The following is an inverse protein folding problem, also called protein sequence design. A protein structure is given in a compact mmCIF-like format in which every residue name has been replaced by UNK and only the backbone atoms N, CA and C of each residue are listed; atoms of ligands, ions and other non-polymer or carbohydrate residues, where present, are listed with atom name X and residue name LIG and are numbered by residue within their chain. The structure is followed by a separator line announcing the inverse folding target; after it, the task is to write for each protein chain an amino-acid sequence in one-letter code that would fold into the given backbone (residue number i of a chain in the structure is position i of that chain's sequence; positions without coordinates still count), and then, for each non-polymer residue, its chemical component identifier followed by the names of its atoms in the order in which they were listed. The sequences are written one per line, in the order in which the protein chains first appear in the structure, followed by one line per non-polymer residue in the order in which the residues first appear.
data_IF_115611903515
#
_entry.id   IF_115611903515
#
_cell.length_a   1.000
_cell.length_b   1.000
_cell.length_c   1.000
_cell.angle_alpha   90.00
_cell.angle_beta   90.00
_cell.angle_gamma   90.00
#
_symmetry.space_group_name_H-M   'P 1'
#
loop_
_entity.id
_entity.type
_entity.pdbx_description
1 polymer ?
#
# COMPACT_ATOMS: atom_id res chain seq x y z
N UNK A 1 -3.23 -9.96 19.28
CA UNK A 1 -3.24 -10.84 17.42
C UNK A 1 -2.50 -9.45 16.36
N UNK A 2 -1.69 -9.03 15.95
CA UNK A 2 -0.77 -8.31 15.22
C UNK A 2 -1.79 -8.13 13.84
N UNK A 3 -2.33 -7.30 13.89
CA UNK A 3 -3.06 -6.69 12.10
C UNK A 3 -2.15 -6.36 10.99
N UNK A 4 -2.36 -6.78 10.02
CA UNK A 4 -1.54 -6.78 8.94
C UNK A 4 -2.67 -6.14 7.65
N UNK A 5 -1.87 -5.88 6.65
CA UNK A 5 -2.44 -5.26 5.82
C UNK A 5 -1.91 -6.10 4.22
N UNK A 6 -2.50 -6.67 3.41
CA UNK A 6 -1.77 -7.31 2.16
C UNK A 6 -2.13 -6.66 1.09
N UNK A 7 -0.98 -6.45 0.44
CA UNK A 7 -1.08 -5.87 -0.88
C UNK A 7 -0.63 -6.53 -1.54
N UNK A 8 -1.61 -6.87 -2.87
CA UNK A 8 -1.49 -7.54 -3.99
C UNK A 8 -1.32 -6.98 -5.26
N UNK A 9 -0.27 -7.87 -5.27
CA UNK A 9 -0.24 -7.33 -7.47
C UNK A 9 -1.60 -7.92 -8.10
N UNK A 10 -1.71 -6.07 -9.08
CA UNK A 10 -2.86 -6.22 -9.98
C UNK A 10 -1.82 -6.22 -11.55
N UNK A 11 -0.67 -7.01 -11.65
CA UNK A 11 0.23 -7.68 -13.03
C UNK A 11 -0.46 -8.68 -13.43
N UNK A 12 -0.44 -9.00 -14.48
CA UNK A 12 -0.88 -9.40 -15.40
C UNK A 12 0.02 -10.45 -15.20
N UNK A 13 -0.02 -11.94 -15.06
CA UNK A 13 1.06 -12.93 -15.18
C UNK A 13 1.72 -13.20 -13.24
N UNK A 14 1.40 -12.12 -12.72
CA UNK A 14 1.99 -12.29 -11.39
C UNK A 14 0.78 -11.99 -10.27
N UNK A 15 -0.41 -12.39 -10.61
CA UNK A 15 -1.43 -11.73 -10.14
C UNK A 15 -1.68 -12.88 -8.65
N UNK A 16 -0.76 -13.84 -8.17
CA UNK A 16 -0.82 -14.18 -7.24
C UNK A 16 0.36 -14.18 -5.97
N UNK A 17 1.43 -13.08 -6.54
CA UNK A 17 1.92 -11.98 -5.64
C UNK A 17 1.94 -11.32 -4.88
N UNK A 18 2.01 -11.06 -4.06
CA UNK A 18 1.27 -10.42 -2.67
C UNK A 18 2.91 -10.24 -1.48
N UNK A 19 2.26 -9.36 -0.83
CA UNK A 19 3.26 -8.58 0.25
C UNK A 19 2.37 -8.00 1.70
N UNK A 20 2.27 -8.84 2.93
CA UNK A 20 1.57 -8.69 3.72
C UNK A 20 2.72 -7.76 4.66
N UNK A 21 2.02 -6.69 5.16
CA UNK A 21 2.72 -6.03 5.99
C UNK A 21 1.87 -5.79 7.76
N UNK A 22 3.06 -5.47 8.44
CA UNK A 22 2.21 -5.47 9.89
C UNK A 22 1.52 -4.00 9.82
N UNK A 23 0.48 -3.88 10.89
CA UNK A 23 -0.06 -2.53 10.68
C UNK A 23 0.29 -1.61 11.76
N UNK A 24 1.45 -2.03 12.70
CA UNK A 24 2.34 -0.87 13.83
C UNK A 24 3.26 -0.21 13.20
N UNK A 25 2.84 0.77 12.77
CA UNK A 25 3.51 1.95 12.02
C UNK A 25 3.82 3.44 12.97
N UNK A 26 4.61 3.65 13.20
CA UNK A 26 5.09 5.55 13.91
C UNK A 26 5.04 5.92 12.82
N UNK A 27 5.01 7.35 13.22
CA UNK A 27 5.59 8.07 11.93
C UNK A 27 6.68 8.80 11.88
N UNK A 28 7.84 8.46 12.61
CA UNK A 28 9.14 8.46 12.53
C UNK A 28 9.41 7.00 11.40
N UNK A 29 8.90 5.96 11.60
CA UNK A 29 9.06 4.96 10.53
C UNK A 29 8.88 5.35 8.87
N UNK A 30 7.21 5.71 9.05
CA UNK A 30 6.76 6.64 7.66
C UNK A 30 7.80 7.61 6.74
N UNK A 31 8.19 8.74 8.11
CA UNK A 31 9.46 9.56 7.66
C UNK A 31 10.63 8.44 7.02
N UNK A 32 11.22 7.38 7.45
CA UNK A 32 12.08 6.66 7.65
C UNK A 32 11.81 6.23 6.00
N UNK A 33 10.51 5.62 5.30
CA UNK A 33 9.94 4.93 4.44
C UNK A 33 10.59 5.79 3.06
N UNK A 34 10.59 7.06 2.99
CA UNK A 34 11.26 7.85 1.96
C UNK A 34 12.08 7.88 1.63
N UNK A 35 13.12 7.17 2.32
CA UNK A 35 14.60 7.01 2.09
C UNK A 35 14.95 5.75 1.45
N UNK A 36 15.51 5.94 0.57
CA UNK A 36 16.32 4.89 -0.06
C UNK A 36 16.63 4.12 1.26
N UNK A 37 17.64 4.52 1.53
CA UNK A 37 18.89 4.04 2.50
C UNK A 37 18.20 3.30 3.75
N UNK A 38 17.20 3.44 3.66
CA UNK A 38 16.10 2.70 5.34
C UNK A 38 15.22 1.80 4.80
N UNK A 39 14.80 1.67 3.65
CA UNK A 39 14.32 0.81 2.81
C UNK A 39 14.39 -0.43 2.97
N UNK A 40 15.29 -1.42 2.90
CA UNK A 40 16.08 -2.69 3.41
C UNK A 40 15.75 -2.50 4.67
N UNK A 41 15.78 -1.92 5.82
CA UNK A 41 15.70 -2.28 6.86
C UNK A 41 14.14 -2.41 7.22
N UNK A 42 13.43 -1.40 6.73
CA UNK A 42 11.81 -1.55 6.73
C UNK A 42 11.24 -2.51 6.45
N UNK A 43 11.49 -2.82 5.35
CA UNK A 43 11.55 -4.13 4.93
C UNK A 43 11.66 -5.79 5.33
N UNK A 44 12.68 -5.72 6.19
CA UNK A 44 12.58 -6.88 7.01
C UNK A 44 12.27 -6.78 8.02
N UNK A 45 11.45 -5.44 8.76
CA UNK A 45 11.25 -5.03 10.00
C UNK A 45 9.51 -5.02 9.46
N UNK A 46 8.78 -4.98 8.61
CA UNK A 46 7.46 -4.77 8.48
C UNK A 46 7.01 -6.07 7.65
N UNK A 47 7.99 -6.56 6.61
CA UNK A 47 7.11 -7.71 5.84
C UNK A 47 6.71 -8.83 6.54
N UNK A 48 5.94 -9.19 6.79
CA UNK A 48 5.70 -10.39 7.81
C UNK A 48 5.22 -12.06 7.10
N UNK A 49 4.62 -11.19 5.56
CA UNK A 49 4.46 -13.05 4.77
C UNK A 49 4.30 -12.22 3.45
N UNK A 50 4.98 -13.08 2.57
CA UNK A 50 5.14 -12.84 0.86
C UNK A 50 5.12 -13.77 0.03
N UNK A 51 4.45 -13.79 -1.10
CA UNK A 51 5.19 -14.31 -2.23
C UNK A 51 5.39 -13.68 -3.69
N UNK A 52 6.95 -13.90 -4.07
CA UNK A 52 6.93 -13.00 -5.06
C UNK A 52 8.06 -13.85 -6.72
N UNK A 53 6.81 -14.45 -7.64
CA UNK A 53 7.32 -15.36 -8.35
C UNK A 53 8.38 -14.08 -9.15
N UNK A 54 9.45 -15.07 -9.54
CA UNK A 54 10.86 -14.20 -10.21
C UNK A 54 10.98 -14.36 -11.84
N UNK A 55 11.36 -13.63 -12.48
CA UNK A 55 11.80 -13.79 -13.41
C UNK A 55 11.76 -15.27 -14.06
N UNK A 56 12.78 -16.11 -13.56
CA UNK A 56 12.83 -17.50 -13.85
C UNK A 56 12.05 -18.71 -13.44
N UNK A 57 10.73 -18.20 -12.97
CA UNK A 57 9.97 -18.88 -12.45
C UNK A 57 10.14 -19.77 -11.25
N UNK A 58 11.02 -19.05 -10.33
CA UNK A 58 11.06 -19.49 -8.59
C UNK A 58 10.30 -18.60 -7.61
N UNK A 59 10.14 -19.31 -6.30
CA UNK A 59 9.05 -18.00 -5.50
C UNK A 59 10.04 -18.00 -4.87
N UNK A 60 9.60 -16.51 -3.92
CA UNK A 60 10.54 -16.19 -2.65
C UNK A 60 9.30 -16.38 -1.74
N UNK A 61 9.59 -16.51 -0.64
CA UNK A 61 8.39 -16.17 -0.10
C UNK A 61 8.79 -15.95 1.69
N UNK A 62 10.19 -15.53 1.60
CA UNK A 62 10.94 -14.89 2.92
C UNK A 62 11.59 -13.45 2.32
N UNK A 63 10.98 -12.25 3.38
CA UNK A 63 11.40 -11.10 2.82
C UNK A 63 13.39 -10.95 2.78
N UNK A 64 14.19 -11.35 3.82
CA UNK A 64 15.69 -11.33 2.85
C UNK A 64 15.45 -12.13 1.81
N UNK A 65 14.87 -12.91 0.95
CA UNK A 65 15.20 -13.84 -0.15
C UNK A 65 15.19 -12.50 -1.51
N UNK A 66 14.01 -11.70 -1.17
CA UNK A 66 14.09 -10.67 -2.06
C UNK A 66 15.06 -9.33 -2.08
N UNK A 67 15.89 -9.42 -0.86
CA UNK A 67 17.06 -8.38 -0.90
C UNK A 67 18.02 -9.13 -1.51
N UNK A 68 18.54 -10.71 -1.24
CA UNK A 68 19.48 -11.35 -1.57
C UNK A 68 19.37 -11.54 -2.89
N UNK A 69 17.81 -11.58 -3.82
CA UNK A 69 17.63 -12.26 -4.82
C UNK A 69 16.74 -10.53 -5.72
N UNK A 70 16.99 -9.54 -5.29
CA UNK A 70 16.57 -9.00 -6.42
C UNK A 70 16.84 -8.73 -8.03
N UNK A 71 17.40 -8.76 -7.76
CA UNK A 71 18.26 -8.62 -9.70
C UNK A 71 17.22 -10.16 -10.61
N UNK A 72 17.01 -10.81 -9.72
CA UNK A 72 16.26 -11.99 -10.07
C UNK A 72 14.87 -11.49 -10.53
N UNK A 73 14.34 -10.47 -10.43
CA UNK A 73 13.13 -9.71 -10.18
C UNK A 73 12.80 -9.26 -11.81
N UNK A 74 11.79 -9.36 -12.51
CA UNK A 74 11.17 -8.53 -13.56
C UNK A 74 10.91 -7.57 -12.92
N UNK A 75 11.34 -5.95 -13.63
CA UNK A 75 11.19 -4.88 -13.42
C UNK A 75 9.49 -4.24 -13.05
N UNK A 76 8.60 -5.12 -13.43
CA UNK A 76 7.30 -4.81 -13.27
C UNK A 76 6.90 -5.25 -11.42
N UNK A 77 7.76 -6.60 -11.29
CA UNK A 77 7.96 -7.46 -9.86
C UNK A 77 8.84 -6.25 -8.88
N UNK A 78 9.72 -5.91 -9.48
CA UNK A 78 10.48 -5.68 -8.17
C UNK A 78 10.20 -3.74 -7.85
N UNK A 79 9.32 -3.04 -9.17
CA UNK A 79 8.26 -2.38 -8.86
C UNK A 79 7.41 -2.34 -7.80
N UNK A 80 6.63 -3.32 -7.83
CA UNK A 80 5.55 -3.56 -7.04
C UNK A 80 6.02 -3.85 -5.50
N UNK A 81 6.89 -4.87 -5.49
CA UNK A 81 8.02 -4.73 -3.84
C UNK A 81 8.18 -3.51 -3.31
N UNK A 82 8.73 -2.99 -4.09
CA UNK A 82 8.93 -1.04 -3.89
C UNK A 82 8.35 -0.31 -3.18
N UNK A 83 6.90 -0.70 -4.08
CA UNK A 83 5.47 0.33 -3.86
C UNK A 83 4.46 -0.43 -2.71
N UNK A 84 4.66 -1.66 -1.83
CA UNK A 84 4.03 -2.16 -1.17
C UNK A 84 4.27 -1.62 0.28
N UNK A 85 5.37 -1.46 0.82
CA UNK A 85 5.02 -1.12 1.83
C UNK A 85 4.80 0.49 1.92
N UNK A 86 4.94 1.45 0.67
CA UNK A 86 3.93 2.70 0.74
C UNK A 86 2.66 2.49 0.35
N UNK A 87 2.15 1.30 0.03
CA UNK A 87 0.43 1.47 -0.60
C UNK A 87 -0.05 0.82 0.96
N UNK A 88 0.45 0.01 1.77
CA UNK A 88 0.20 -0.67 3.20
C UNK A 88 0.01 0.44 4.04
N UNK A 89 1.30 1.53 3.94
CA UNK A 89 0.87 2.86 4.85
C UNK A 89 -0.22 3.93 4.41
N UNK A 90 -0.21 3.63 3.17
CA UNK A 90 -1.39 4.61 2.53
C UNK A 90 -2.63 4.08 3.16
N UNK A 91 -2.98 2.97 3.03
CA UNK A 91 -3.98 2.32 3.71
C UNK A 91 -4.37 2.52 5.18
N UNK A 92 -3.37 2.36 5.81
CA UNK A 92 -3.61 2.57 7.21
C UNK A 92 -3.49 3.82 7.42
N UNK A 93 -2.91 4.89 6.99
CA UNK A 93 -3.40 6.57 6.87
C UNK A 93 -5.03 6.49 6.49
N UNK A 94 -5.63 5.69 5.77
CA UNK A 94 -7.02 5.82 5.11
C UNK A 94 -7.91 5.72 6.42
N UNK A 95 -7.57 4.42 7.68
CA UNK A 95 -8.12 4.01 8.44
C UNK A 95 -8.61 5.19 9.72
N UNK A 96 -7.48 5.90 9.85
CA UNK A 96 -7.14 7.10 10.81
C UNK A 96 -8.13 7.90 10.43
N UNK A 97 -8.44 8.20 9.26
CA UNK A 97 -9.51 9.16 8.45
C UNK A 97 -10.78 8.88 8.66
N UNK A 98 -11.34 7.54 9.08
CA UNK A 98 -13.16 6.95 9.68
C UNK A 98 -13.44 7.95 10.65
N UNK A 99 -12.49 9.45 11.19
CA UNK A 99 -13.70 10.45 11.68
C UNK A 99 -13.62 11.84 11.08
N UNK A 100 -12.83 11.65 10.22
CA UNK A 100 -12.78 13.04 8.91
C UNK A 100 -13.70 12.63 7.86
N UNK A 101 -14.97 12.93 8.61
CA UNK A 101 -16.26 13.26 6.84
C UNK A 101 -15.45 14.59 5.71
N UNK A 102 -14.99 13.54 4.82
CA UNK A 102 -14.70 14.29 3.81
C UNK A 102 -16.02 14.37 2.78
N UNK A 103 -16.56 15.54 3.05
CA UNK A 103 -18.11 15.85 1.95
C UNK A 103 -17.33 15.92 1.07
N UNK A 104 -17.57 15.39 -0.16
CA UNK A 104 -17.06 15.38 -1.65
C UNK A 104 -18.41 15.35 -2.19
N UNK A 105 -18.85 16.56 -2.51
CA UNK A 105 -20.32 16.54 -3.28
C UNK A 105 -21.05 17.99 -3.04
N UNK A 106 -20.84 19.03 -3.26
CA UNK A 106 -21.25 19.86 -4.27
C UNK A 106 -20.82 21.39 -3.96
N UNK A 107 -19.88 21.69 -4.98
CA UNK A 107 -19.44 22.91 -5.56
C UNK A 107 -20.91 23.49 -6.17
N UNK A 108 -21.09 24.71 -5.63
CA UNK A 108 -22.70 25.16 -6.13
C UNK A 108 -22.76 25.38 -7.22
N UNK A 109 -23.74 25.28 -7.93
CA UNK A 109 -24.76 25.61 -9.34
C UNK A 109 -25.63 26.52 -8.04
N UNK A 110 -26.44 27.50 -8.50
CA UNK A 110 -26.90 28.60 -7.90
C UNK A 110 -28.23 28.15 -8.40
N UNK A 111 -29.29 27.02 -7.73
CA UNK A 111 -30.41 26.09 -8.87
C UNK A 111 -31.40 27.26 -7.69
N UNK A 112 -31.94 28.52 -8.52
CA UNK A 112 -33.20 29.30 -8.18
C UNK A 112 -34.33 28.71 -6.58
N UNK A 113 -33.92 29.71 -6.26
CA UNK A 113 -35.34 29.63 -5.44
C UNK A 113 -36.33 29.99 -6.07
N UNK A 114 -37.42 28.77 -5.86
CA UNK A 114 -39.03 28.69 -6.18
C UNK A 114 -39.38 28.74 -4.76
N UNK A 115 -40.08 30.15 -4.10
CA UNK A 115 -41.02 30.15 -3.09
C UNK A 115 -42.06 29.52 -3.32
N UNK A 116 -42.51 28.50 -2.22
CA UNK A 116 -43.81 28.21 -2.21
C UNK A 116 -44.60 28.97 -1.82
N UNK A 117 -45.44 29.79 -3.11
CA UNK A 117 -46.67 30.87 -2.52
C UNK A 117 -47.65 29.51 -1.69
N UNK A 118 -48.16 29.98 -0.52
CA UNK A 118 -48.70 29.61 -0.20
C UNK A 118 -50.53 30.21 0.19
N UNK A 119 -51.88 30.26 0.05
CA UNK A 119 -53.14 30.84 -0.22
C UNK A 119 -53.27 31.64 -1.59
#
# INVERSE_FOLDING_TARGET
MTRTVVVQSEIEGYEECFVEVADGWTVRELNELYRQETWQALWLKKVVALRIDTANGEVLTEPQQVIDRHEDLDVGIYRFVNDSLMAAVGYLATLGGAKRRVSSGATGSPATQRTPTTK
#
